data_IF_162548565311
#
_entry.id   IF_162548565311
#
_cell.length_a   1.000
_cell.length_b   1.000
_cell.length_c   1.000
_cell.angle_alpha   90.00
_cell.angle_beta   90.00
_cell.angle_gamma   90.00
#
_symmetry.space_group_name_H-M   'P 1'
#
loop_
_entity.id
_entity.type
_entity.pdbx_description
1 polymer ?
#
# COMPACT_ATOMS: atom_id res chain seq x y z
N UNK A 1 14.38 16.75 15.49
CA UNK A 1 13.81 17.86 14.92
C UNK A 1 13.29 18.11 16.53
N UNK A 2 12.92 19.82 16.03
CA UNK A 2 12.46 20.92 17.08
C UNK A 2 11.06 21.62 16.00
N UNK A 3 10.53 22.08 16.42
CA UNK A 3 9.24 22.90 16.12
C UNK A 3 8.63 24.02 16.97
N UNK A 4 7.95 25.16 16.46
CA UNK A 4 7.30 25.51 17.27
C UNK A 4 6.01 25.55 17.53
N UNK A 5 5.20 25.95 18.60
CA UNK A 5 4.26 25.53 19.44
C UNK A 5 3.10 25.70 18.19
N UNK A 6 3.14 26.70 17.17
CA UNK A 6 2.07 26.68 16.06
C UNK A 6 1.88 25.21 14.74
N UNK A 7 3.13 24.46 15.06
CA UNK A 7 3.47 23.49 13.89
C UNK A 7 3.69 24.55 12.70
N UNK A 8 4.00 25.46 12.91
CA UNK A 8 4.65 26.84 11.47
C UNK A 8 5.83 26.20 11.24
N UNK A 9 6.67 26.51 12.24
CA UNK A 9 8.44 26.57 11.86
C UNK A 9 9.28 25.17 12.30
N UNK A 10 9.68 23.74 11.39
CA UNK A 10 10.21 22.36 11.53
C UNK A 10 11.49 22.91 11.39
N UNK A 11 12.60 22.57 12.22
CA UNK A 11 14.06 22.06 12.15
C UNK A 11 14.59 21.02 12.53
N UNK A 12 15.04 20.56 11.30
CA UNK A 12 15.62 18.83 11.23
C UNK A 12 17.12 18.98 11.42
N UNK A 13 17.57 18.43 12.09
CA UNK A 13 19.42 18.20 12.04
C UNK A 13 19.66 17.01 11.32
N UNK A 14 20.37 16.43 10.63
CA UNK A 14 21.48 15.65 10.09
C UNK A 14 22.34 14.76 11.17
N UNK A 15 22.75 13.79 11.27
CA UNK A 15 23.56 12.95 12.22
C UNK A 15 24.89 12.78 11.50
N UNK A 16 25.68 13.22 11.80
CA UNK A 16 27.00 13.24 11.39
C UNK A 16 27.42 11.61 10.65
N UNK A 17 28.49 11.83 9.29
CA UNK A 17 29.17 10.51 8.90
C UNK A 17 28.09 10.10 7.72
N UNK A 18 26.99 10.64 7.59
CA UNK A 18 26.27 10.43 6.50
C UNK A 18 26.66 10.61 5.28
N UNK A 19 27.01 9.33 4.36
CA UNK A 19 27.46 9.30 2.97
C UNK A 19 26.60 8.46 1.91
N UNK A 20 26.16 9.33 0.94
CA UNK A 20 25.82 8.24 -0.30
C UNK A 20 26.44 7.74 -0.78
N UNK A 21 26.29 6.33 -1.52
CA UNK A 21 26.93 5.43 -2.67
C UNK A 21 28.17 5.19 -3.36
N UNK A 22 28.38 6.36 -4.16
CA UNK A 22 29.50 7.44 -4.44
C UNK A 22 30.47 7.64 -3.40
N UNK A 23 29.90 7.98 -2.32
CA UNK A 23 31.13 8.28 -1.05
C UNK A 23 31.30 9.55 -0.62
N UNK A 24 30.57 10.68 -1.19
CA UNK A 24 29.78 12.40 -0.74
C UNK A 24 29.09 12.41 0.33
N UNK A 25 29.59 13.14 1.16
CA UNK A 25 28.91 13.29 2.34
C UNK A 25 27.29 14.01 1.93
N UNK A 26 26.62 13.16 2.66
CA UNK A 26 24.95 13.73 2.96
C UNK A 26 24.57 15.13 3.41
N UNK A 27 24.51 16.35 2.71
CA UNK A 27 24.06 17.65 2.96
C UNK A 27 22.74 18.42 3.26
N UNK A 28 22.40 19.18 4.24
CA UNK A 28 21.13 19.23 4.13
C UNK A 28 20.59 20.06 2.75
N UNK A 29 21.30 20.47 1.45
CA UNK A 29 21.08 20.58 0.42
C UNK A 29 20.11 19.65 -0.13
N UNK A 30 21.28 18.37 -0.51
CA UNK A 30 20.66 17.32 -0.77
C UNK A 30 19.22 16.76 -0.52
N UNK A 31 18.77 17.34 1.10
CA UNK A 31 17.73 16.95 1.66
C UNK A 31 16.69 18.08 0.97
N UNK A 32 17.09 19.45 1.07
CA UNK A 32 16.19 20.28 0.48
C UNK A 32 15.42 20.07 -1.02
N UNK A 33 16.36 19.70 -1.83
CA UNK A 33 16.47 19.42 -3.23
C UNK A 33 15.64 18.09 -3.45
N UNK A 34 15.54 17.24 -2.82
CA UNK A 34 15.07 15.92 -2.74
C UNK A 34 13.74 15.80 -2.15
N UNK A 35 13.53 16.78 -1.25
CA UNK A 35 11.98 16.89 -0.36
C UNK A 35 11.40 17.99 -1.46
N UNK A 36 11.82 18.55 -2.40
CA UNK A 36 11.34 19.97 -3.35
C UNK A 36 10.85 19.16 -4.55
N UNK A 37 11.96 17.90 -4.94
CA UNK A 37 11.48 17.00 -6.12
C UNK A 37 10.59 16.52 -5.36
N UNK A 38 10.30 15.54 -4.24
CA UNK A 38 9.16 14.65 -3.70
C UNK A 38 8.03 15.25 -3.15
N UNK A 39 7.27 16.81 -3.00
CA UNK A 39 6.48 17.08 -3.02
C UNK A 39 5.42 17.41 -3.60
N UNK A 40 5.39 17.48 -5.11
CA UNK A 40 4.41 17.68 -6.36
C UNK A 40 4.23 16.20 -6.23
N UNK A 41 4.83 15.15 -6.10
CA UNK A 41 4.56 13.80 -6.17
C UNK A 41 3.73 12.87 -5.36
N UNK A 42 3.53 13.35 -4.22
CA UNK A 42 3.09 12.88 -3.17
C UNK A 42 1.82 13.51 -2.47
N UNK A 43 1.13 12.96 -2.02
CA UNK A 43 -0.08 13.75 -1.58
C UNK A 43 0.17 14.64 -0.09
N UNK A 44 0.90 13.87 0.82
CA UNK A 44 1.38 14.70 2.14
C UNK A 44 2.23 15.72 1.66
N UNK A 45 3.03 15.38 0.67
CA UNK A 45 4.01 16.52 -0.04
C UNK A 45 3.08 17.65 -0.32
N UNK A 46 2.22 17.15 -1.02
CA UNK A 46 1.35 18.36 -1.92
C UNK A 46 0.90 19.53 -0.59
N UNK A 47 0.23 18.50 0.55
CA UNK A 47 -0.21 19.10 1.77
C UNK A 47 0.39 20.44 2.02
N UNK A 48 1.95 19.90 2.32
CA UNK A 48 3.48 20.36 2.77
C UNK A 48 3.25 21.86 2.00
N UNK A 49 3.31 21.54 0.57
CA UNK A 49 3.74 22.50 -0.31
C UNK A 49 2.75 23.60 -0.38
N UNK A 50 1.38 23.50 -0.25
CA UNK A 50 0.70 24.53 0.18
C UNK A 50 0.53 25.08 1.35
N UNK A 51 1.08 24.57 1.62
CA UNK A 51 1.93 25.25 2.93
C UNK A 51 3.25 25.85 3.02
N UNK A 52 4.04 25.64 2.38
CA UNK A 52 5.47 25.95 2.38
C UNK A 52 5.04 27.86 1.91
N UNK A 53 6.16 28.64 3.19
CA UNK A 53 6.87 29.81 2.68
C UNK A 53 8.17 29.19 2.09
N UNK A 54 9.23 28.74 3.34
CA UNK A 54 10.49 28.45 2.30
C UNK A 54 10.96 26.89 3.23
N UNK A 55 11.87 26.13 2.32
CA UNK A 55 12.35 25.22 2.84
C UNK A 55 13.58 25.68 2.48
N UNK A 56 14.71 25.68 3.37
CA UNK A 56 16.05 26.18 3.17
C UNK A 56 17.06 25.31 4.21
N UNK A 57 18.51 24.84 3.20
CA UNK A 57 19.38 24.79 4.45
C UNK A 57 19.96 26.03 4.87
N UNK A 58 19.87 25.67 6.41
CA UNK A 58 20.65 26.66 7.31
C UNK A 58 22.22 26.78 7.08
N UNK A 59 22.57 25.39 7.57
CA UNK A 59 24.18 24.77 7.21
C UNK A 59 24.42 23.75 6.87
N UNK A 60 25.78 22.89 6.68
CA UNK A 60 25.47 21.76 5.89
C UNK A 60 24.89 20.33 6.77
N UNK A 61 24.13 20.35 8.07
CA UNK A 61 23.69 19.54 8.40
C UNK A 61 22.11 20.09 8.96
N UNK A 62 21.48 20.92 8.94
CA UNK A 62 20.53 21.52 9.38
C UNK A 62 19.42 22.02 7.59
N UNK A 63 18.62 21.48 7.97
CA UNK A 63 17.35 22.07 6.98
C UNK A 63 15.92 22.60 7.99
N UNK A 64 15.22 23.47 7.20
CA UNK A 64 14.14 24.04 7.96
C UNK A 64 13.06 24.18 7.17
N UNK A 65 11.89 23.96 7.55
CA UNK A 65 10.37 24.31 6.86
C UNK A 65 9.95 25.49 7.42
N UNK A 66 9.38 26.59 6.71
CA UNK A 66 8.54 27.62 7.61
C UNK A 66 7.38 27.53 6.44
N UNK A 67 6.12 27.56 7.15
CA UNK A 67 4.75 27.54 6.68
C UNK A 67 4.08 28.50 6.88
N UNK A 68 3.02 28.87 6.17
CA UNK A 68 2.14 30.08 5.78
C UNK A 68 1.02 29.54 7.01
N UNK A 69 1.00 28.16 7.23
CA UNK A 69 -0.52 27.98 8.19
C UNK A 69 0.24 26.25 8.89
N UNK A 70 -0.60 25.94 9.90
CA UNK A 70 -0.05 25.12 11.39
C UNK A 70 0.04 23.34 10.15
N UNK A 71 0.96 22.72 10.49
CA UNK A 71 1.16 21.25 9.85
C UNK A 71 1.43 20.07 11.25
N UNK A 72 0.98 20.01 11.58
CA UNK A 72 1.42 18.88 12.87
C UNK A 72 1.52 17.63 12.45
N UNK A 73 1.58 17.19 11.29
CA UNK A 73 1.84 15.61 10.47
C UNK A 73 3.57 15.86 10.14
N UNK A 74 3.78 16.79 10.00
CA UNK A 74 5.00 16.96 9.47
C UNK A 74 5.90 15.46 9.48
N UNK A 75 6.23 15.44 11.14
CA UNK A 75 6.91 14.00 11.02
C UNK A 75 6.28 12.70 10.30
N UNK A 76 4.95 12.44 10.40
CA UNK A 76 4.10 11.58 9.74
C UNK A 76 4.60 11.22 8.32
N UNK A 77 4.62 12.69 7.63
CA UNK A 77 5.00 12.84 6.03
C UNK A 77 6.08 12.45 5.64
N UNK A 78 7.24 13.01 6.62
CA UNK A 78 8.85 13.16 6.22
C UNK A 78 8.45 11.25 5.84
N UNK A 79 8.25 10.49 7.42
CA UNK A 79 8.39 9.04 7.95
C UNK A 79 7.22 7.83 7.02
N UNK A 80 6.12 8.68 6.87
CA UNK A 80 5.38 7.42 6.26
C UNK A 80 6.17 6.27 5.17
N UNK A 81 5.50 5.36 5.32
CA UNK A 81 5.91 3.93 4.80
C UNK A 81 5.63 3.42 3.64
N UNK A 82 4.33 4.06 2.76
CA UNK A 82 3.93 3.92 1.92
C UNK A 82 4.34 4.78 0.68
N UNK A 83 4.16 4.60 -1.06
CA UNK A 83 5.03 5.01 -1.84
C UNK A 83 4.28 6.40 -2.64
N UNK A 84 4.73 7.83 -2.71
CA UNK A 84 5.84 7.91 -2.78
C UNK A 84 6.72 8.03 -1.68
N UNK A 85 7.69 7.62 -1.69
CA UNK A 85 8.45 8.01 0.02
C UNK A 85 9.80 9.12 -0.30
N UNK A 86 9.82 9.79 1.05
CA UNK A 86 10.43 10.81 0.53
C UNK A 86 12.13 10.58 0.43
N UNK A 87 12.61 9.78 -0.60
CA UNK A 87 13.71 9.50 -0.48
C UNK A 87 14.89 10.51 -0.82
N UNK A 88 16.19 10.58 -0.12
CA UNK A 88 16.93 11.45 0.01
C UNK A 88 18.02 11.01 -1.07
N UNK A 89 18.37 11.88 -1.99
CA UNK A 89 19.24 11.77 -3.39
C UNK A 89 20.71 12.80 -3.31
N UNK A 90 21.64 12.34 -3.57
CA UNK A 90 22.19 13.40 -4.27
C UNK A 90 21.80 14.64 -5.32
N UNK A 91 21.90 15.96 -4.67
CA UNK A 91 21.07 17.10 -5.47
C UNK A 91 21.34 17.09 -6.78
N UNK A 92 22.58 16.89 -7.25
CA UNK A 92 23.14 16.71 -8.67
C UNK A 92 21.90 15.96 -9.32
N UNK A 93 21.53 14.75 -8.58
CA UNK A 93 20.08 13.89 -9.27
C UNK A 93 18.62 14.50 -8.76
N UNK A 94 18.85 14.72 -7.74
CA UNK A 94 17.51 15.83 -6.97
C UNK A 94 16.47 16.63 -7.98
N UNK A 95 17.70 17.44 -8.76
CA UNK A 95 17.45 18.15 -9.77
C UNK A 95 16.63 17.75 -10.88
N UNK A 96 16.46 16.47 -11.25
CA UNK A 96 16.03 15.77 -12.19
C UNK A 96 14.19 16.41 -11.99
N UNK A 97 13.89 16.95 -13.14
CA UNK A 97 12.35 16.93 -13.42
C UNK A 97 11.48 15.94 -12.44
N UNK A 98 10.44 16.90 -11.27
CA UNK A 98 9.94 15.53 -10.53
C UNK A 98 8.84 14.44 -11.44
N UNK A 99 8.71 14.71 -12.49
CA UNK A 99 7.72 13.75 -13.64
C UNK A 99 8.64 13.02 -14.64
N UNK A 100 10.16 13.26 -14.50
CA UNK A 100 11.11 12.69 -15.17
C UNK A 100 11.38 11.20 -14.46
N UNK A 101 11.63 10.33 -14.83
CA UNK A 101 12.43 9.13 -14.31
C UNK A 101 13.83 9.59 -14.07
N UNK A 102 14.47 9.33 -12.64
CA UNK A 102 15.74 9.25 -12.48
C UNK A 102 16.52 8.29 -13.35
N UNK A 103 17.51 8.43 -13.80
CA UNK A 103 18.64 7.43 -14.46
C UNK A 103 19.83 7.05 -13.68
N UNK A 104 20.05 7.32 -12.27
CA UNK A 104 21.53 7.24 -11.66
C UNK A 104 20.72 6.85 -10.22
N UNK A 105 20.94 5.60 -9.96
CA UNK A 105 20.76 5.26 -8.55
C UNK A 105 21.52 5.34 -7.40
N UNK A 106 21.65 6.30 -6.57
CA UNK A 106 22.86 6.55 -5.66
C UNK A 106 21.88 6.87 -4.29
N UNK A 107 21.46 5.93 -3.57
CA UNK A 107 21.32 6.64 -2.37
C UNK A 107 22.14 6.42 -1.10
N UNK A 108 21.63 6.31 0.41
CA UNK A 108 22.43 6.01 1.63
C UNK A 108 22.46 5.53 2.43
N UNK A 109 21.26 4.12 2.32
CA UNK A 109 20.85 3.08 2.87
C UNK A 109 22.51 2.04 3.40
N UNK A 110 22.16 0.96 3.64
CA UNK A 110 22.77 0.29 4.56
C UNK A 110 23.75 -1.09 2.96
N UNK A 111 23.08 -0.57 1.71
CA UNK A 111 22.90 -1.45 0.99
C UNK A 111 23.15 -0.69 -0.78
N UNK A 112 23.85 -0.82 -1.59
CA UNK A 112 24.20 -0.61 -2.65
C UNK A 112 23.41 -1.49 -3.64
N UNK A 113 23.04 -1.31 -4.81
CA UNK A 113 22.30 -1.72 -5.80
C UNK A 113 23.14 -1.72 -6.76
N UNK A 114 23.59 -2.86 -7.59
CA UNK A 114 24.74 -3.11 -8.86
C UNK A 114 23.79 -3.19 -10.30
N UNK A 115 23.63 -2.19 -10.44
CA UNK A 115 23.10 -1.93 -11.97
C UNK A 115 23.77 -2.99 -12.68
N UNK A 116 24.83 -3.19 -13.26
CA UNK A 116 25.65 -3.77 -13.94
C UNK A 116 25.07 -5.61 -13.86
N UNK A 117 24.78 -5.99 -12.74
CA UNK A 117 24.12 -7.38 -12.26
C UNK A 117 22.84 -7.26 -12.36
N UNK A 118 21.90 -6.07 -12.91
CA UNK A 118 20.72 -6.24 -12.75
C UNK A 118 20.14 -7.00 -14.15
N UNK A 119 19.48 -7.80 -14.17
CA UNK A 119 18.50 -8.06 -14.83
C UNK A 119 16.85 -7.90 -14.66
N UNK A 120 16.45 -7.21 -15.57
CA UNK A 120 14.90 -6.92 -15.83
C UNK A 120 14.18 -8.36 -15.46
N UNK A 121 12.88 -7.99 -14.73
CA UNK A 121 11.88 -9.46 -15.03
C UNK A 121 12.92 -10.89 -14.23
N UNK A 122 14.34 -10.79 -13.97
CA UNK A 122 14.69 -12.29 -13.66
C UNK A 122 15.72 -11.89 -12.28
N UNK A 123 16.48 -11.01 -11.88
CA UNK A 123 17.46 -10.66 -11.15
C UNK A 123 17.92 -9.04 -10.47
N UNK A 124 17.71 -8.66 -9.04
CA UNK A 124 18.27 -7.63 -8.76
C UNK A 124 19.60 -8.16 -7.36
N UNK A 125 20.63 -7.07 -7.63
CA UNK A 125 21.56 -7.35 -6.82
C UNK A 125 21.74 -6.17 -5.89
N UNK A 126 21.94 -6.53 -4.52
CA UNK A 126 22.68 -5.02 -3.57
C UNK A 126 24.06 -6.14 -3.09
N UNK A 127 24.94 -4.80 -2.98
CA UNK A 127 25.97 -5.39 -1.52
C UNK A 127 25.97 -4.50 -0.91
N UNK A 128 26.17 -4.81 0.51
CA UNK A 128 26.77 -3.99 1.13
C UNK A 128 27.76 -2.54 1.46
N UNK A 129 26.85 -1.59 1.81
CA UNK A 129 27.53 -0.70 2.06
C UNK A 129 28.76 -0.06 2.93
N UNK A 130 29.70 -0.45 3.13
CA UNK A 130 30.91 -0.19 4.64
C UNK A 130 30.92 1.32 4.81
N UNK A 131 30.20 2.09 4.04
CA UNK A 131 30.88 3.98 4.44
C UNK A 131 29.16 4.04 5.34
N UNK A 132 27.94 3.12 5.37
CA UNK A 132 26.60 3.22 5.88
C UNK A 132 27.02 3.39 7.77
N UNK A 133 26.60 4.29 7.85
CA UNK A 133 26.80 4.71 9.90
C UNK A 133 24.92 4.17 10.33
N UNK A 134 24.63 3.22 10.72
CA UNK A 134 23.59 2.94 11.46
C UNK A 134 23.36 3.84 12.69
N UNK A 135 22.12 3.79 13.00
CA UNK A 135 21.62 4.36 14.00
C UNK A 135 22.46 2.95 15.48
N UNK A 136 22.69 3.71 17.00
CA UNK A 136 22.53 2.93 17.54
C UNK A 136 21.40 2.19 18.41
N UNK A 137 19.86 2.89 18.06
CA UNK A 137 18.90 1.87 18.74
C UNK A 137 18.53 0.62 18.01
N UNK A 138 18.35 -0.25 18.71
CA UNK A 138 17.35 -1.28 17.67
C UNK A 138 16.36 -1.36 16.82
N UNK A 139 16.84 -2.18 15.72
CA UNK A 139 15.78 -1.43 14.12
C UNK A 139 14.35 -1.80 14.73
N UNK A 140 13.93 -1.07 14.33
CA UNK A 140 12.18 -1.13 14.31
C UNK A 140 11.80 -1.16 12.86
N UNK A 141 11.19 -2.00 11.69
CA UNK A 141 11.34 -1.75 10.60
C UNK A 141 12.47 -0.80 9.71
N UNK A 142 11.62 -0.17 9.58
CA UNK A 142 11.90 1.29 8.62
C UNK A 142 13.27 1.93 9.10
N UNK A 143 12.93 2.18 10.47
CA UNK A 143 13.63 3.29 11.57
C UNK A 143 14.69 2.15 12.57
N UNK A 144 15.46 2.92 13.22
CA UNK A 144 16.62 2.60 14.05
C UNK A 144 17.68 1.66 13.14
N UNK A 145 18.30 1.19 13.76
CA UNK A 145 19.98 0.56 13.37
C UNK A 145 19.99 -0.29 12.39
N UNK A 146 19.81 0.25 11.04
CA UNK A 146 20.03 -0.82 10.04
C UNK A 146 21.46 -1.74 9.85
N UNK A 147 21.64 -2.58 10.89
CA UNK A 147 23.06 -3.41 10.62
C UNK A 147 22.54 -4.68 9.96
N UNK A 148 23.60 -4.51 8.45
CA UNK A 148 24.01 -5.80 7.76
C UNK A 148 24.82 -6.64 8.14
N UNK A 149 24.53 -7.97 8.27
CA UNK A 149 25.22 -8.74 8.43
C UNK A 149 25.53 -10.01 7.34
N UNK A 150 25.07 -9.76 6.16
CA UNK A 150 25.22 -10.28 4.58
C UNK A 150 26.05 -9.13 3.97
N UNK A 151 26.70 -9.60 3.12
CA UNK A 151 27.75 -8.90 1.94
C UNK A 151 26.81 -8.58 0.78
N UNK A 152 25.69 -9.15 0.80
CA UNK A 152 25.41 -9.91 -0.90
C UNK A 152 23.75 -10.25 -0.88
N UNK A 153 22.78 -9.57 -1.36
CA UNK A 153 21.62 -10.05 -0.81
C UNK A 153 21.10 -10.25 -2.89
N UNK A 154 21.10 -11.29 -3.10
CA UNK A 154 20.56 -11.16 -4.72
C UNK A 154 18.84 -11.97 -4.61
N UNK A 155 17.69 -11.03 -5.39
CA UNK A 155 16.63 -11.13 -5.37
C UNK A 155 16.14 -11.47 -7.06
N UNK A 156 15.74 -12.63 -7.13
CA UNK A 156 15.68 -13.86 -8.13
C UNK A 156 14.04 -14.06 -8.21
N UNK A 157 13.49 -13.38 -9.62
CA UNK A 157 11.82 -13.68 -9.62
C UNK A 157 11.52 -14.79 -10.67
N UNK A 158 11.24 -15.94 -9.58
CA UNK A 158 11.12 -17.64 -10.26
C UNK A 158 9.35 -17.15 -10.04
N UNK A 159 8.61 -16.94 -11.43
CA UNK A 159 7.33 -17.14 -11.52
C UNK A 159 6.26 -18.20 -11.11
N UNK A 160 7.09 -19.24 -11.79
CA UNK A 160 6.55 -20.81 -11.13
C UNK A 160 6.22 -21.05 -10.11
N UNK A 161 5.50 -21.10 -8.87
CA UNK A 161 5.18 -21.10 -7.40
C UNK A 161 6.12 -22.90 -7.06
N UNK A 162 5.90 -23.57 -8.02
CA UNK A 162 6.61 -25.15 -7.55
C UNK A 162 8.23 -24.88 -8.01
N UNK A 163 8.41 -24.71 -8.71
CA UNK A 163 9.71 -24.03 -9.09
C UNK A 163 10.64 -23.16 -7.68
N UNK A 164 9.84 -22.34 -7.18
CA UNK A 164 9.93 -21.36 -6.26
C UNK A 164 10.47 -22.32 -4.98
N UNK A 165 9.30 -23.34 -4.53
CA UNK A 165 9.30 -24.22 -3.21
C UNK A 165 10.05 -24.95 -3.75
N UNK A 166 10.67 -25.90 -4.81
CA UNK A 166 11.91 -26.69 -5.21
C UNK A 166 13.25 -25.81 -4.69
N UNK A 167 13.36 -24.63 -5.42
CA UNK A 167 14.75 -23.90 -5.05
C UNK A 167 14.94 -23.87 -3.79
N UNK A 168 13.77 -23.00 -2.93
CA UNK A 168 14.00 -23.02 -1.56
C UNK A 168 14.56 -24.44 -0.80
N UNK A 169 13.62 -25.47 -1.01
CA UNK A 169 13.65 -26.91 -0.08
C UNK A 169 15.02 -27.62 -0.91
N UNK A 170 15.51 -27.70 -1.97
CA UNK A 170 17.07 -27.64 -2.75
C UNK A 170 18.10 -26.89 -2.07
N UNK A 171 17.95 -25.71 -1.43
CA UNK A 171 18.59 -24.74 -0.86
C UNK A 171 19.33 -24.10 -2.02
N UNK A 172 18.81 -23.85 -3.11
CA UNK A 172 19.02 -22.35 -4.17
C UNK A 172 18.67 -21.05 -3.87
N UNK A 173 17.73 -21.09 -3.10
CA UNK A 173 17.22 -19.63 -2.25
C UNK A 173 17.27 -19.67 -1.30
N UNK A 174 17.33 -18.66 -0.28
CA UNK A 174 17.10 -18.80 1.23
C UNK A 174 16.03 -18.40 1.96
N UNK A 175 15.15 -17.46 1.03
CA UNK A 175 13.96 -16.93 1.90
C UNK A 175 12.96 -16.77 0.34
N UNK A 176 11.75 -17.15 0.71
CA UNK A 176 10.93 -17.23 -0.44
C UNK A 176 9.67 -15.86 0.32
N UNK A 177 9.39 -14.89 0.00
CA UNK A 177 8.35 -13.68 0.66
C UNK A 177 6.80 -14.22 0.36
N UNK A 178 6.73 -14.65 -0.82
CA UNK A 178 4.72 -15.17 -0.69
C UNK A 178 5.07 -16.56 -1.47
N UNK A 179 4.51 -17.69 -0.53
CA UNK A 179 4.30 -18.94 -0.96
C UNK A 179 3.03 -18.92 -0.64
N UNK A 180 3.01 -19.56 -1.79
CA UNK A 180 1.19 -19.68 -1.74
C UNK A 180 0.95 -20.72 -0.59
N UNK A 181 -0.87 -20.72 -0.67
CA UNK A 181 -1.38 -21.20 0.83
C UNK A 181 -1.04 -23.02 0.43
N UNK A 182 -1.50 -22.93 -0.32
CA UNK A 182 -1.21 -24.60 -0.93
C UNK A 182 -0.37 -25.37 -1.00
N UNK A 183 0.92 -24.83 -0.91
CA UNK A 183 2.59 -25.34 -0.68
C UNK A 183 2.96 -24.74 0.47
N UNK A 184 2.12 -24.31 1.57
CA UNK A 184 2.65 -24.50 3.36
C UNK A 184 2.69 -25.48 3.77
N UNK A 185 1.62 -26.72 3.67
CA UNK A 185 2.09 -27.99 4.61
C UNK A 185 3.31 -28.67 3.75
N UNK A 186 3.31 -28.84 2.46
CA UNK A 186 4.83 -29.29 1.73
C UNK A 186 5.69 -28.73 2.69
N UNK A 187 6.23 -27.68 2.65
CA UNK A 187 7.09 -26.74 3.18
C UNK A 187 7.68 -26.72 4.54
N UNK A 188 6.05 -26.94 5.44
CA UNK A 188 5.82 -27.20 6.88
C UNK A 188 6.90 -28.90 7.12
N UNK A 189 6.63 -29.75 6.34
CA UNK A 189 7.10 -30.65 6.36
C UNK A 189 8.42 -31.02 6.31
N UNK A 190 9.37 -30.18 5.84
CA UNK A 190 10.63 -29.86 5.38
C UNK A 190 11.59 -29.37 6.79
N UNK A 191 12.61 -30.48 7.55
CA UNK A 191 12.69 -29.51 9.08
C UNK A 191 13.84 -28.32 8.81
N UNK A 192 14.40 -28.62 7.18
CA UNK A 192 15.34 -27.04 7.09
C UNK A 192 14.50 -25.88 7.17
N UNK A 193 13.18 -26.07 6.61
CA UNK A 193 12.31 -24.74 6.12
C UNK A 193 11.72 -24.40 7.99
N UNK A 194 11.70 -23.06 7.75
CA UNK A 194 11.01 -22.26 8.76
C UNK A 194 9.43 -21.15 7.89
N UNK A 195 8.04 -21.33 8.45
CA UNK A 195 7.20 -20.65 7.36
C UNK A 195 6.45 -20.03 8.94
N UNK A 196 6.29 -18.64 8.50
CA UNK A 196 5.78 -18.16 9.60
C UNK A 196 4.98 -16.62 8.53
N UNK A 197 4.18 -16.17 9.33
CA UNK A 197 3.29 -14.92 9.02
C UNK A 197 4.13 -14.16 8.78
N UNK A 198 4.08 -13.21 7.35
CA UNK A 198 4.97 -12.54 6.81
C UNK A 198 4.63 -11.10 7.40
N UNK A 199 3.61 -10.14 7.17
CA UNK A 199 3.04 -9.28 7.87
C UNK A 199 1.99 -9.21 8.90
N UNK A 200 2.22 -8.83 9.91
CA UNK A 200 0.76 -9.19 10.82
C UNK A 200 -0.03 -7.79 10.57
N UNK A 201 0.65 -6.56 9.78
CA UNK A 201 -0.57 -6.24 9.27
C UNK A 201 -1.76 -6.13 8.06
N UNK A 202 -1.13 -7.22 7.44
CA UNK A 202 -1.75 -8.17 6.45
C UNK A 202 -2.19 -7.00 5.37
N UNK A 203 -3.37 -7.74 4.83
CA UNK A 203 -3.69 -6.79 3.52
C UNK A 203 -5.22 -6.57 3.71
N UNK A 204 -5.44 -5.50 3.22
CA UNK A 204 -7.22 -5.59 2.95
C UNK A 204 -7.55 -5.10 1.52
N UNK A 205 -8.47 -6.42 0.89
CA UNK A 205 -8.74 -6.84 0.07
C UNK A 205 -9.86 -5.40 -0.50
N UNK A 206 -9.72 -5.57 -1.61
CA UNK A 206 -10.88 -4.46 -2.29
C UNK A 206 -11.27 -4.99 -3.81
N UNK A 207 -12.89 -4.41 -3.50
CA UNK A 207 -13.70 -4.23 -4.42
C UNK A 207 -13.85 -3.19 -5.08
N UNK A 208 -13.32 -2.58 -5.89
CA UNK A 208 -13.17 -1.46 -6.84
C UNK A 208 -14.41 -1.23 -8.03
N UNK A 209 -14.94 0.26 -7.30
CA UNK A 209 -16.28 0.53 -8.15
C UNK A 209 -15.63 1.61 -9.56
N UNK A 210 -16.47 1.90 -10.19
CA UNK A 210 -15.70 2.87 -11.21
C UNK A 210 -17.26 3.84 -11.18
N UNK A 211 -16.78 5.04 -10.10
CA UNK A 211 -18.23 5.90 -9.87
C UNK A 211 -18.22 7.07 -11.11
N UNK A 212 -17.60 6.70 -12.55
CA UNK A 212 -18.24 7.59 -13.62
C UNK A 212 -19.17 6.91 -14.39
N UNK A 213 -19.75 5.85 -14.80
CA UNK A 213 -20.55 5.21 -15.18
C UNK A 213 -21.21 4.62 -14.79
N UNK A 214 -23.15 4.67 -15.37
CA UNK A 214 -23.80 3.68 -14.94
C UNK A 214 -23.65 1.89 -15.03
N UNK A 215 -23.95 1.54 -13.90
CA UNK A 215 -24.88 1.66 -12.92
C UNK A 215 -24.25 2.22 -11.14
N UNK A 216 -22.43 2.41 -11.20
CA UNK A 216 -22.45 2.26 -10.37
C UNK A 216 -22.10 3.98 -9.94
N UNK A 217 -22.12 5.14 -10.54
CA UNK A 217 -22.31 6.38 -10.32
C UNK A 217 -23.27 6.53 -9.75
N UNK A 218 -24.51 6.16 -9.64
CA UNK A 218 -25.35 6.35 -8.27
C UNK A 218 -25.10 5.37 -7.14
N UNK A 219 -25.08 5.97 -6.00
CA UNK A 219 -25.20 5.29 -4.93
C UNK A 219 -25.52 4.35 -4.28
N UNK A 220 -26.85 4.36 -5.23
CA UNK A 220 -27.74 3.38 -4.78
C UNK A 220 -27.33 1.63 -5.26
N UNK A 221 -27.08 1.81 -6.28
CA UNK A 221 -26.10 0.61 -6.94
C UNK A 221 -24.70 0.37 -6.30
N UNK A 222 -23.88 1.08 -6.12
CA UNK A 222 -22.52 0.63 -4.93
C UNK A 222 -23.12 0.13 -3.38
N UNK A 223 -24.36 0.10 -3.31
CA UNK A 223 -24.83 -0.20 -1.81
C UNK A 223 -25.08 -1.44 -2.00
N UNK A 224 -26.16 -1.75 -3.19
CA UNK A 224 -26.88 -3.00 -3.21
C UNK A 224 -25.57 -3.90 -3.45
N UNK A 225 -24.64 -3.66 -3.93
CA UNK A 225 -23.71 -4.80 -4.02
C UNK A 225 -22.74 -4.79 -2.70
N UNK A 226 -22.52 -3.50 -2.00
CA UNK A 226 -22.15 -3.91 -0.60
C UNK A 226 -22.73 -4.82 0.43
N UNK A 227 -24.66 -4.24 0.52
CA UNK A 227 -25.20 -5.18 1.15
C UNK A 227 -25.42 -6.51 0.47
N UNK A 228 -25.08 -7.07 -0.47
CA UNK A 228 -25.20 -8.31 -0.99
C UNK A 228 -23.58 -9.23 -0.84
N UNK A 229 -22.70 -8.56 -0.64
CA UNK A 229 -21.80 -9.42 -0.28
C UNK A 229 -20.66 -9.30 0.97
N UNK A 230 -20.44 -10.95 0.63
CA UNK A 230 -19.81 -11.73 1.88
C UNK A 230 -18.35 -12.03 1.81
N UNK A 231 -17.68 -11.09 3.01
CA UNK A 231 -16.58 -11.12 2.82
C UNK A 231 -15.58 -12.32 3.69
N UNK A 232 -16.44 -13.51 3.87
CA UNK A 232 -15.90 -14.67 4.06
C UNK A 232 -15.96 -15.43 2.77
N UNK A 233 -16.49 -15.34 1.93
CA UNK A 233 -16.44 -16.07 0.77
C UNK A 233 -15.09 -15.29 0.18
N UNK A 234 -15.17 -14.03 -0.19
CA UNK A 234 -14.19 -14.07 -0.43
C UNK A 234 -12.17 -14.41 0.11
N UNK A 235 -12.69 -14.06 1.20
CA UNK A 235 -10.83 -14.57 2.37
C UNK A 235 -11.00 -16.23 1.96
N UNK A 236 -11.85 -16.75 1.85
CA UNK A 236 -11.91 -18.39 1.94
C UNK A 236 -11.16 -18.59 0.62
N UNK A 237 -11.63 -18.26 -0.76
CA UNK A 237 -11.15 -18.03 -2.05
C UNK A 237 -9.57 -18.06 -1.94
N UNK A 238 -8.91 -16.53 -0.97
CA UNK A 238 -7.65 -16.39 -1.21
C UNK A 238 -6.99 -17.29 0.05
N UNK A 239 -7.51 -17.37 0.96
CA UNK A 239 -6.10 -17.90 1.93
C UNK A 239 -6.78 -19.22 2.45
N UNK A 240 -7.78 -19.98 1.47
CA UNK A 240 -7.90 -21.07 1.72
C UNK A 240 -9.30 -21.24 3.18
N UNK A 241 -8.74 -22.21 4.05
CA UNK A 241 -9.76 -22.98 4.85
C UNK A 241 -9.42 -22.40 6.68
N UNK A 242 -8.06 -22.23 6.36
CA UNK A 242 -7.08 -21.61 7.71
C UNK A 242 -7.86 -20.21 8.02
N UNK A 243 -9.00 -20.31 9.52
CA UNK A 243 -9.66 -19.16 9.64
C UNK A 243 -8.59 -18.18 10.65
N UNK A 244 -7.48 -18.56 10.86
CA UNK A 244 -6.23 -17.69 11.45
C UNK A 244 -5.78 -16.78 10.37
N UNK A 245 -5.71 -17.01 9.36
CA UNK A 245 -5.34 -15.91 8.09
C UNK A 245 -5.94 -14.54 7.72
N UNK A 246 -7.30 -14.94 8.59
CA UNK A 246 -8.16 -13.80 7.63
C UNK A 246 -9.23 -13.57 8.94
N UNK A 247 -9.74 -12.09 8.70
CA UNK A 247 -11.00 -11.50 9.35
C UNK A 247 -11.92 -10.81 8.73
N UNK A 248 -13.16 -10.82 9.44
CA UNK A 248 -14.03 -9.53 8.44
C UNK A 248 -13.46 -8.32 8.85
N UNK A 249 -13.82 -7.39 7.84
CA UNK A 249 -13.90 -5.96 8.07
C UNK A 249 -14.34 -5.33 7.67
N UNK A 250 -14.86 -4.60 8.93
CA UNK A 250 -16.19 -3.61 8.25
C UNK A 250 -15.10 -2.13 8.53
N UNK A 251 -14.21 -2.24 7.99
CA UNK A 251 -13.34 -0.51 8.09
C UNK A 251 -12.45 -0.60 7.07
N UNK A 252 -12.12 0.45 6.31
CA UNK A 252 -10.60 0.83 5.72
C UNK A 252 -9.51 0.74 6.22
N UNK A 253 -9.46 0.91 7.41
CA UNK A 253 -8.26 0.81 8.34
C UNK A 253 -8.12 -0.45 8.69
N UNK A 254 -6.60 -0.79 9.01
CA UNK A 254 -6.11 -1.66 9.10
C UNK A 254 -6.20 -2.15 10.86
N UNK A 255 -6.71 -3.67 11.04
CA UNK A 255 -6.89 -4.10 12.57
C UNK A 255 -5.43 -3.85 13.23
N UNK A 256 -5.52 -3.45 15.01
CA UNK A 256 -4.43 -3.29 15.51
C UNK A 256 -4.20 -2.24 15.09
N UNK A 257 -4.27 -1.11 14.73
CA UNK A 257 -3.65 0.10 14.67
C UNK A 257 -4.80 1.15 15.56
N UNK A 258 -3.95 2.48 15.79
CA UNK A 258 -4.80 3.46 16.00
C UNK A 258 -6.02 4.00 15.35
N UNK A 259 -5.68 3.72 14.41
CA UNK A 259 -6.81 4.11 12.85
C UNK A 259 -7.44 3.49 12.74
N UNK A 260 -7.59 1.90 13.64
CA UNK A 260 -8.92 1.05 13.02
C UNK A 260 -10.43 1.41 13.96
N UNK A 261 -10.96 1.43 13.46
CA UNK A 261 -12.58 1.80 13.66
C UNK A 261 -13.58 0.75 12.89
N UNK A 262 -14.78 0.30 13.33
CA UNK A 262 -16.22 -0.66 12.67
C UNK A 262 -17.10 1.07 12.52
N UNK A 263 -17.36 2.32 12.66
CA UNK A 263 -17.94 3.42 12.46
C UNK A 263 -18.25 3.20 11.20
N UNK A 264 -20.07 2.83 11.24
CA UNK A 264 -20.55 2.69 9.88
C UNK A 264 -20.43 1.52 8.86
N UNK A 265 -19.70 0.40 9.48
CA UNK A 265 -19.20 -0.79 8.99
C UNK A 265 -20.69 -1.93 9.13
N UNK A 266 -21.44 -1.35 9.95
CA UNK A 266 -22.40 -2.79 10.39
C UNK A 266 -22.98 -3.62 9.28
N UNK A 267 -22.87 -2.76 8.19
CA UNK A 267 -23.71 -3.59 6.87
C UNK A 267 -22.64 -4.58 6.25
N UNK A 268 -21.47 -4.90 6.94
CA UNK A 268 -20.53 -5.72 6.28
C UNK A 268 -20.48 -6.68 7.60
N UNK A 269 -21.09 -6.39 8.61
CA UNK A 269 -21.06 -7.40 9.73
C UNK A 269 -21.96 -8.59 9.61
N UNK A 270 -23.35 -7.81 9.16
CA UNK A 270 -24.81 -8.91 9.03
C UNK A 270 -25.22 -9.98 7.99
N UNK A 271 -25.87 -10.64 7.78
CA UNK A 271 -25.80 -11.56 6.82
C UNK A 271 -26.49 -10.63 5.70
N UNK A 272 -25.89 -11.17 4.27
CA UNK A 272 -26.37 -10.69 3.30
C UNK A 272 -27.54 -10.50 2.88
N UNK A 273 -28.13 -9.30 2.32
CA UNK A 273 -29.69 -9.22 1.83
C UNK A 273 -29.35 -9.26 0.25
N UNK A 274 -29.76 -10.27 -0.25
CA UNK A 274 -29.28 -10.31 -1.74
C UNK A 274 -31.07 -10.25 -2.50
N UNK A 275 -32.07 -9.73 -1.79
CA UNK A 275 -33.25 -9.63 -2.33
C UNK A 275 -33.61 -7.95 -2.09
N UNK A 276 -33.18 -7.64 -1.10
CA UNK A 276 -32.84 -6.40 -1.11
C UNK A 276 -32.10 -5.38 -2.12
N UNK A 277 -30.73 -6.21 -2.34
CA UNK A 277 -29.47 -5.62 -3.46
C UNK A 277 -30.75 -5.61 -4.69
N UNK A 278 -31.07 -6.93 -5.01
CA UNK A 278 -31.91 -6.49 -6.39
C UNK A 278 -32.73 -5.78 -6.61
N UNK A 279 -33.58 -5.14 -5.27
CA UNK A 279 -34.66 -4.23 -5.05
C UNK A 279 -33.57 -2.80 -5.63
N UNK A 280 -33.07 -2.70 -4.90
CA UNK A 280 -31.72 -0.93 -4.97
C UNK A 280 -31.42 -1.10 -6.16
N UNK A 281 -31.14 -2.42 -6.77
CA UNK A 281 -30.38 -2.15 -8.36
C UNK A 281 -31.52 -1.98 -9.33
N UNK A 282 -32.33 -2.26 -9.17
CA UNK A 282 -33.77 -1.68 -9.88
C UNK A 282 -33.93 -0.34 -10.05
N UNK A 283 -34.01 0.29 -8.35
CA UNK A 283 -33.98 1.73 -8.46
C UNK A 283 -33.34 2.41 -8.55
N UNK A 284 -32.31 2.19 -8.69
CA UNK A 284 -30.83 2.52 -9.28
C UNK A 284 -30.84 2.87 -10.99
N UNK A 285 -31.61 1.96 -11.52
CA UNK A 285 -32.11 2.12 -12.54
C UNK A 285 -31.06 0.97 -13.47
N UNK A 286 -30.55 -0.45 -12.92
CA UNK A 286 -29.79 -1.03 -13.72
C UNK A 286 -31.23 -2.13 -14.48
N UNK A 287 -30.85 -2.49 -15.68
CA UNK A 287 -31.74 -2.88 -16.47
C UNK A 287 -31.15 -4.37 -17.23
N UNK A 288 -30.45 -4.27 -16.90
CA UNK A 288 -29.41 -6.18 -17.65
C UNK A 288 -28.44 -5.75 -18.48
N UNK A 289 -27.88 -3.94 -18.38
CA UNK A 289 -26.51 -3.55 -19.65
C UNK A 289 -25.55 -4.32 -18.88
N UNK A 290 -24.38 -4.63 -19.68
CA UNK A 290 -23.02 -5.52 -19.24
C UNK A 290 -22.27 -4.85 -18.15
N UNK A 291 -22.05 -5.85 -17.08
CA UNK A 291 -21.10 -5.07 -16.23
C UNK A 291 -19.95 -5.75 -16.56
N UNK A 292 -18.79 -4.65 -17.07
CA UNK A 292 -17.35 -5.09 -17.52
C UNK A 292 -16.37 -5.34 -16.06
N UNK A 293 -16.03 -6.33 -15.76
CA UNK A 293 -15.32 -6.90 -15.04
C UNK A 293 -13.89 -7.33 -15.41
N UNK A 294 -12.47 -6.27 -14.92
CA UNK A 294 -11.00 -6.93 -14.91
C UNK A 294 -11.10 -7.93 -13.84
N UNK A 295 -10.27 -8.59 -14.48
CA UNK A 295 -9.71 -9.94 -13.29
C UNK A 295 -7.99 -10.27 -13.87
N UNK A 296 -7.44 -9.85 -13.45
CA UNK A 296 -6.15 -10.40 -13.03
C UNK A 296 -5.92 -12.08 -12.86
N UNK A 297 -5.37 -12.66 -13.93
CA UNK A 297 -5.14 -14.24 -14.06
C UNK A 297 -3.94 -14.88 -13.42
N UNK A 298 -2.87 -13.88 -13.14
CA UNK A 298 -1.65 -13.73 -12.96
C UNK A 298 -1.09 -13.67 -11.76
N UNK A 299 -2.38 -13.37 -11.02
CA UNK A 299 -2.23 -12.86 -9.31
C UNK A 299 -2.93 -13.58 -8.82
N UNK A 300 -3.19 -15.08 -7.88
CA UNK A 300 -3.50 -15.77 -7.07
C UNK A 300 -4.80 -15.10 -6.50
N UNK A 301 -4.47 -13.73 -5.52
CA UNK A 301 -5.87 -13.56 -5.00
C UNK A 301 -6.98 -12.50 -5.51
N UNK A 302 -6.53 -11.74 -6.54
CA UNK A 302 -7.04 -11.19 -7.75
C UNK A 302 -7.86 -12.15 -8.36
N UNK A 303 -7.07 -13.23 -8.90
CA UNK A 303 -8.02 -14.24 -9.87
C UNK A 303 -9.74 -14.73 -8.39
N UNK A 304 -9.09 -14.94 -7.46
CA UNK A 304 -10.37 -15.37 -6.84
C UNK A 304 -11.14 -14.51 -6.34
N UNK A 305 -10.73 -13.04 -6.35
CA UNK A 305 -11.32 -12.40 -6.31
C UNK A 305 -12.58 -11.81 -7.20
N UNK A 306 -11.85 -11.68 -8.42
CA UNK A 306 -12.96 -11.85 -9.35
C UNK A 306 -13.85 -12.24 -9.76
N UNK A 307 -13.65 -14.38 -9.21
CA UNK A 307 -14.38 -15.57 -9.42
C UNK A 307 -15.81 -15.46 -8.45
N UNK A 308 -15.53 -14.78 -7.16
CA UNK A 308 -16.61 -14.73 -6.36
C UNK A 308 -17.17 -13.51 -6.67
N UNK A 309 -16.45 -12.41 -6.96
CA UNK A 309 -17.68 -11.23 -7.81
C UNK A 309 -18.40 -11.93 -8.88
N UNK A 310 -17.85 -12.20 -9.98
CA UNK A 310 -19.00 -12.88 -10.96
C UNK A 310 -19.92 -13.73 -10.48
N UNK A 311 -19.62 -14.95 -9.36
CA UNK A 311 -20.57 -15.47 -8.75
C UNK A 311 -22.01 -14.68 -8.27
N UNK A 312 -21.38 -13.54 -7.48
CA UNK A 312 -22.10 -12.52 -6.51
C UNK A 312 -22.76 -12.01 -7.62
N UNK A 313 -22.43 -11.50 -8.65
CA UNK A 313 -23.14 -10.38 -9.45
C UNK A 313 -23.75 -10.97 -10.85
N UNK A 314 -23.62 -12.34 -10.75
CA UNK A 314 -24.65 -12.96 -11.70
C UNK A 314 -26.12 -13.61 -10.39
N UNK A 315 -25.66 -13.92 -9.35
CA UNK A 315 -26.98 -14.18 -7.99
C UNK A 315 -27.80 -12.87 -8.19
N UNK A 316 -27.34 -11.62 -8.32
CA UNK A 316 -27.77 -10.19 -8.70
C UNK A 316 -28.93 -10.46 -9.36
N UNK A 317 -28.39 -11.11 -10.38
CA UNK A 317 -29.38 -11.05 -12.00
C UNK A 317 -27.90 -9.80 -12.80
N UNK A 318 -27.14 -9.78 -12.42
CA UNK A 318 -26.64 -8.79 -13.37
C UNK A 318 -25.91 -9.59 -14.66
N UNK A 319 -25.70 -8.96 -15.81
CA UNK A 319 -25.33 -9.53 -16.84
C UNK A 319 -23.81 -8.94 -16.58
N UNK A 320 -22.78 -9.92 -16.37
CA UNK A 320 -21.14 -9.60 -16.18
C UNK A 320 -20.28 -10.09 -17.62
N UNK A 321 -19.65 -9.00 -17.87
CA UNK A 321 -18.31 -9.26 -18.72
C UNK A 321 -17.26 -9.46 -18.26
N UNK A 322 -16.96 -10.89 -18.01
CA UNK A 322 -15.61 -11.29 -17.54
C UNK A 322 -14.84 -10.83 -18.00
N UNK A 323 -13.71 -10.23 -18.15
CA UNK A 323 -12.73 -10.11 -19.03
C UNK A 323 -11.53 -10.38 -18.06
N UNK A 324 -10.90 -11.75 -18.22
CA UNK A 324 -9.47 -12.28 -17.87
C UNK A 324 -8.57 -11.84 -18.63
N UNK A 325 -7.56 -11.31 -18.14
CA UNK A 325 -6.24 -10.88 -18.33
C UNK A 325 -4.99 -10.86 -17.39
N UNK A 326 -4.00 -10.44 -18.08
CA UNK A 326 -3.14 -9.93 -16.81
C UNK A 326 -2.69 -9.01 -15.92
N UNK A 327 -2.28 -8.44 -14.68
CA UNK A 327 -2.11 -7.75 -13.82
C UNK A 327 -1.38 -6.63 -14.52
N UNK A 328 -0.65 -6.58 -15.49
CA UNK A 328 -0.11 -5.51 -16.63
C UNK A 328 -1.15 -4.72 -17.13
N UNK A 329 -2.25 -5.36 -18.08
CA UNK A 329 -3.21 -5.52 -18.66
C UNK A 329 -4.44 -4.45 -17.62
N UNK A 330 -4.72 -5.44 -16.13
CA UNK A 330 -5.13 -4.53 -15.38
C UNK A 330 -4.80 -3.13 -15.33
N UNK A 331 -3.71 -3.05 -14.85
CA UNK A 331 -3.07 -1.67 -14.14
C UNK A 331 -3.20 -0.89 -15.33
N UNK A 332 -2.62 -0.68 -16.80
CA UNK A 332 -3.05 -0.02 -17.69
C UNK A 332 -4.68 0.87 -18.02
N UNK A 333 -5.30 -0.76 -18.10
CA UNK A 333 -6.94 -0.47 -18.48
C UNK A 333 -7.78 -0.03 -17.22
N UNK A 334 -7.54 0.17 -16.17
CA UNK A 334 -7.87 1.19 -14.85
C UNK A 334 -7.74 2.40 -14.83
N UNK A 335 -6.71 2.66 -15.47
CA UNK A 335 -6.77 4.23 -15.83
C UNK A 335 -7.44 5.00 -16.66
N UNK A 336 -8.34 4.02 -17.28
CA UNK A 336 -9.11 4.85 -18.43
C UNK A 336 -10.72 5.13 -17.92
N UNK A 337 -10.39 6.16 -18.65
CA UNK A 337 -11.71 7.08 -17.89
C UNK A 337 -13.25 6.65 -19.21
N UNK A 338 -12.83 6.16 -20.10
CA UNK A 338 -13.58 6.09 -21.32
C UNK A 338 -14.55 5.06 -20.33
N UNK A 339 -15.94 5.08 -21.18
CA UNK A 339 -17.15 4.27 -21.28
C UNK A 339 -16.53 2.52 -21.15
N UNK A 340 -16.99 1.24 -20.30
CA UNK A 340 -17.13 0.70 -20.40
C UNK A 340 -17.34 -0.69 -21.86
N UNK A 341 -18.07 0.24 -22.86
CA UNK A 341 -18.15 -0.74 -23.97
C UNK A 341 -16.93 0.13 -24.72
N UNK A 342 -15.92 1.23 -24.69
CA UNK A 342 -15.20 1.69 -25.39
C UNK A 342 -13.67 1.23 -24.60
N UNK A 343 -14.04 -0.01 -24.18
CA UNK A 343 -12.58 -0.22 -23.37
C UNK A 343 -12.24 0.49 -21.89
N UNK A 344 -13.08 0.79 -21.24
CA UNK A 344 -13.41 1.38 -20.08
C UNK A 344 -13.55 -0.02 -19.17
N UNK A 345 -14.24 0.24 -18.00
CA UNK A 345 -14.41 -1.03 -16.87
C UNK A 345 -15.69 -0.47 -15.95
N UNK A 346 -16.47 -1.33 -15.05
CA UNK A 346 -17.10 -1.09 -14.52
C UNK A 346 -16.59 -1.56 -12.78
N UNK A 347 -15.79 -2.57 -12.69
CA UNK A 347 -15.23 -3.18 -11.50
C UNK A 347 -13.84 -3.63 -11.60
N UNK A 348 -13.10 -3.57 -10.54
CA UNK A 348 -11.52 -4.24 -10.80
C UNK A 348 -11.59 -4.87 -9.17
N UNK A 349 -10.51 -5.62 -9.16
CA UNK A 349 -9.66 -5.79 -7.69
C UNK A 349 -8.45 -5.20 -7.78
N UNK A 350 -7.91 -5.41 -6.27
CA UNK A 350 -7.06 -4.91 -5.71
C UNK A 350 -6.66 -5.47 -4.39
N UNK A 351 -5.33 -5.69 -3.37
CA UNK A 351 -5.33 -5.38 -2.20
C UNK A 351 -4.56 -4.29 -1.53
N UNK A 352 -4.87 -3.20 -0.58
CA UNK A 352 -3.92 -2.42 0.10
C UNK A 352 -3.04 -3.21 1.03
N UNK A 353 -1.84 -3.51 1.26
CA UNK A 353 -0.86 -3.56 2.76
C UNK A 353 -1.65 -2.84 3.73
N UNK A 354 -1.29 -3.73 4.53
CA UNK A 354 -2.06 -2.97 6.00
C UNK A 354 -1.27 -1.59 6.18
N UNK A 355 0.00 -1.37 5.95
CA UNK A 355 0.90 -0.42 6.16
C UNK A 355 0.62 0.96 5.60
N UNK A 356 -0.29 0.46 4.58
CA UNK A 356 -0.61 1.75 3.72
C UNK A 356 -2.51 2.23 4.34
N UNK A 357 -2.94 1.65 4.93
CA UNK A 357 -4.12 1.40 5.30
C UNK A 357 -4.65 1.92 6.66
N UNK A 358 -3.29 3.56 7.39
CA UNK A 358 -3.33 3.66 8.60
C UNK A 358 -3.30 5.05 8.28
N UNK A 359 -2.83 5.75 7.70
CA UNK A 359 -2.77 7.28 7.14
C UNK A 359 -3.52 7.92 6.02
N UNK A 360 -5.15 7.90 6.40
CA UNK A 360 -5.70 8.87 5.84
C UNK A 360 -6.21 9.80 4.66
N UNK A 361 -4.63 10.66 4.62
CA UNK A 361 -4.46 11.79 4.21
C UNK A 361 -3.49 11.05 2.34
N UNK A 362 -2.87 10.18 2.98
CA UNK A 362 -1.73 8.95 2.11
C UNK A 362 -2.43 8.14 1.62
N UNK A 363 -3.98 7.30 1.74
CA UNK A 363 -4.63 6.23 1.49
C UNK A 363 -5.50 6.71 0.52
N UNK A 364 -4.84 7.08 -1.02
CA UNK A 364 -5.55 7.57 -1.93
C UNK A 364 -6.99 6.41 -2.03
N UNK A 365 -7.10 5.42 -1.95
CA UNK A 365 -8.20 4.26 -2.56
C UNK A 365 -9.31 4.70 -1.85
N UNK A 366 -9.30 5.96 -0.35
CA UNK A 366 -10.56 6.22 -0.10
C UNK A 366 -10.93 8.12 0.07
N UNK A 367 -9.47 8.50 -0.57
CA UNK A 367 -10.06 9.37 -0.97
C UNK A 367 -11.01 10.25 -2.19
N UNK A 368 -12.08 10.69 -1.66
CA UNK A 368 -13.07 11.42 -2.19
C UNK A 368 -12.80 12.59 -3.45
N UNK A 369 -12.02 13.15 -4.38
CA UNK A 369 -11.95 13.61 -5.16
C UNK A 369 -12.81 13.40 -6.18
N UNK A 370 -13.35 13.19 -6.53
CA UNK A 370 -13.92 12.94 -7.92
C UNK A 370 -13.13 12.78 -9.01
N UNK A 371 -12.95 13.33 -10.41
CA UNK A 371 -11.86 12.97 -11.19
C UNK A 371 -10.48 13.14 -10.86
N UNK A 372 -10.15 13.65 -9.63
CA UNK A 372 -8.96 13.89 -9.51
C UNK A 372 -8.66 12.56 -8.31
N UNK A 373 -9.37 11.86 -7.84
CA UNK A 373 -9.45 10.59 -6.86
C UNK A 373 -8.66 9.32 -7.54
N UNK A 374 -8.23 8.43 -6.69
CA UNK A 374 -7.54 7.33 -7.61
C UNK A 374 -8.21 6.27 -8.17
N UNK A 375 -8.29 5.51 -8.92
CA UNK A 375 -8.96 4.67 -10.15
C UNK A 375 -9.96 4.52 -9.28
N UNK A 376 -11.25 4.15 -10.08
CA UNK A 376 -12.77 4.40 -9.67
C UNK A 376 -13.33 5.58 -9.52
N UNK A 377 -12.60 6.53 -9.13
CA UNK A 377 -12.92 8.73 -9.08
C UNK A 377 -13.83 8.58 -8.38
N UNK A 378 -13.96 7.85 -6.82
CA UNK A 378 -15.01 8.34 -6.36
C UNK A 378 -15.21 9.99 -5.57
N UNK A 379 -16.24 9.99 -5.38
CA UNK A 379 -16.90 11.61 -4.97
C UNK A 379 -17.70 11.69 -3.59
N UNK A 380 -16.54 12.15 -2.70
CA UNK A 380 -17.47 12.12 -1.12
C UNK A 380 -16.93 13.28 -0.71
N UNK A 381 -17.38 14.55 -0.39
CA UNK A 381 -16.79 15.47 0.38
C UNK A 381 -17.21 14.99 1.96
N UNK A 382 -17.93 14.65 2.55
CA UNK A 382 -18.25 14.14 3.78
C UNK A 382 -16.43 13.64 4.03
N UNK A 383 -15.85 12.59 3.53
CA UNK A 383 -14.70 11.72 3.44
C UNK A 383 -13.80 12.57 3.56
N UNK A 384 -14.02 13.64 2.51
CA UNK A 384 -12.84 14.45 2.28
C UNK A 384 -12.77 15.50 3.42
N UNK A 385 -13.83 16.25 3.95
CA UNK A 385 -13.89 17.04 5.24
C UNK A 385 -13.85 16.30 6.64
N UNK A 386 -13.46 14.92 6.84
CA UNK A 386 -13.12 13.99 7.65
C UNK A 386 -11.93 14.34 7.69
N UNK A 387 -11.31 13.77 6.36
CA UNK A 387 -9.56 13.54 6.10
C UNK A 387 -8.92 15.23 6.53
N UNK A 388 -9.71 16.15 6.30
CA UNK A 388 -9.25 17.60 6.47
C UNK A 388 -9.40 17.69 8.49
N UNK A 389 -9.92 17.01 9.20
CA UNK A 389 -9.82 17.09 10.41
C UNK A 389 -9.19 16.67 11.29
N UNK A 390 -8.55 15.03 10.20
CA UNK A 390 -7.48 14.17 10.98
C UNK A 390 -6.03 15.00 10.36
N UNK A 391 -5.93 15.50 9.54
CA UNK A 391 -4.97 16.65 9.02
C UNK A 391 -4.24 17.25 9.80
N UNK A 392 -5.74 18.13 10.83
CA UNK A 392 -5.54 19.02 11.33
C UNK A 392 -5.39 18.72 12.99
N UNK A 393 -5.84 17.54 13.70
CA UNK A 393 -5.95 16.09 14.65
C UNK A 393 -4.25 16.50 15.33
N UNK A 394 -4.28 17.55 16.50
CA UNK A 394 -3.41 17.51 17.08
C UNK A 394 -2.98 16.65 18.68
N UNK A 395 -4.31 15.95 18.84
CA UNK A 395 -3.89 14.79 19.95
C UNK A 395 -4.71 13.23 19.37
N UNK A 396 -4.18 12.50 20.18
CA UNK A 396 -4.63 10.32 19.52
C UNK A 396 -6.42 10.69 19.40
N UNK A 397 -7.06 11.44 20.72
CA UNK A 397 -8.81 11.59 20.99
C UNK A 397 -9.04 12.09 19.83
N UNK A 398 -8.51 13.63 18.92
CA UNK A 398 -8.72 13.95 17.94
C UNK A 398 -8.90 13.46 16.52
N UNK A 399 -7.80 12.24 16.34
CA UNK A 399 -7.32 11.33 15.48
C UNK A 399 -8.28 10.24 15.45
N UNK A 400 -8.62 9.35 16.97
CA UNK A 400 -10.13 8.60 17.14
C UNK A 400 -11.24 9.10 16.49
N UNK A 401 -11.21 10.16 16.73
CA UNK A 401 -12.76 10.94 16.06
C UNK A 401 -12.79 10.69 14.71
N UNK A 402 -11.30 11.57 14.14
CA UNK A 402 -11.82 11.44 12.54
C UNK A 402 -11.25 10.35 12.08
N UNK A 403 -10.88 9.12 12.30
CA UNK A 403 -11.01 8.21 12.29
C UNK A 403 -12.20 7.45 11.92
N UNK A 404 -13.11 7.55 12.97
CA UNK A 404 -14.34 7.17 12.88
C UNK A 404 -15.36 7.81 12.04
N UNK A 405 -15.01 9.17 11.81
CA UNK A 405 -15.83 10.39 10.70
C UNK A 405 -15.39 9.88 9.24
N UNK A 406 -14.53 9.35 9.20
CA UNK A 406 -13.86 9.43 8.10
C UNK A 406 -13.95 7.67 7.47
N UNK A 407 -13.98 6.52 7.81
CA UNK A 407 -14.63 4.99 8.16
C UNK A 407 -16.33 5.14 7.92
N UNK A 408 -16.95 6.22 8.22
CA UNK A 408 -18.71 6.23 8.44
C UNK A 408 -18.81 6.52 6.89
N UNK A 409 -18.12 8.22 6.59
CA UNK A 409 -18.22 8.46 5.15
C UNK A 409 -18.21 7.82 4.14
N UNK A 410 -16.79 7.30 4.48
CA UNK A 410 -16.75 6.24 3.12
C UNK A 410 -17.19 5.26 2.95
N UNK A 411 -18.02 4.56 4.24
CA UNK A 411 -18.91 3.06 3.92
C UNK A 411 -20.42 3.80 3.11
N UNK A 412 -20.76 4.73 3.57
CA UNK A 412 -22.34 5.67 3.40
C UNK A 412 -22.10 6.16 1.59
N UNK A 413 -21.02 6.27 1.79
CA UNK A 413 -20.62 6.65 -0.11
C UNK A 413 -19.87 5.53 -1.02
N UNK A 414 -19.95 4.73 -0.02
CA UNK A 414 -19.05 3.40 -0.63
C UNK A 414 -17.94 3.90 -1.75
N UNK A 415 -16.93 4.36 -1.54
CA UNK A 415 -15.91 4.98 -1.98
C UNK A 415 -15.51 3.37 -2.55
N UNK A 416 -14.91 2.51 -1.56
CA UNK A 416 -14.81 1.28 -2.64
C UNK A 416 -15.20 -0.30 -1.31
N UNK A 417 -15.51 -1.11 -1.65
CA UNK A 417 -15.82 -2.41 -0.79
C UNK A 417 -14.67 -2.74 -0.02
N UNK A 418 -14.76 -3.11 1.22
CA UNK A 418 -13.87 -3.94 1.77
C UNK A 418 -14.11 -5.52 1.60
N UNK A 419 -13.24 -6.13 0.94
CA UNK A 419 -13.59 -7.37 0.92
C UNK A 419 -13.13 -8.12 1.92
N UNK A 420 -12.49 -8.19 2.80
CA UNK A 420 -11.89 -8.38 3.99
C UNK A 420 -10.17 -8.33 4.82
N UNK A 421 -9.97 -8.81 5.35
CA UNK A 421 -8.61 -8.46 5.64
C UNK A 421 -7.61 -9.73 6.00
N UNK A 422 -6.49 -10.22 5.33
CA UNK A 422 -5.83 -11.49 5.03
C UNK A 422 -4.71 -11.21 5.47
N UNK A 423 -4.12 -12.68 5.91
CA UNK A 423 -2.94 -12.67 5.96
C UNK A 423 -2.01 -13.57 4.94
N UNK A 424 -0.35 -13.41 4.76
CA UNK A 424 -0.23 -13.92 3.90
C UNK A 424 1.69 -14.82 4.90
N UNK A 425 1.87 -15.78 4.26
CA UNK A 425 3.08 -16.79 4.57
C UNK A 425 4.30 -16.23 4.33
N UNK A 426 5.83 -15.98 4.75
CA UNK A 426 6.97 -16.46 4.11
C UNK A 426 7.46 -17.78 4.61
N UNK A 427 8.17 -17.88 3.88
CA UNK A 427 9.18 -19.14 4.09
C UNK A 427 10.67 -18.96 3.71
N UNK A 428 11.67 -19.64 4.82
CA UNK A 428 12.87 -19.34 5.07
C UNK A 428 13.84 -20.66 5.52
N UNK A 429 14.88 -21.21 4.82
CA UNK A 429 15.66 -21.88 5.32
C UNK A 429 16.54 -21.49 6.83
N UNK A 430 16.40 -22.54 7.29
CA UNK A 430 16.22 -22.58 9.14
C UNK A 430 18.01 -21.54 9.29
N UNK A 431 19.26 -21.82 8.07
CA UNK A 431 20.40 -21.38 8.79
C UNK A 431 20.23 -19.84 8.11
N UNK A 432 19.29 -19.48 7.82
CA UNK A 432 18.87 -17.92 8.12
C UNK A 432 18.59 -17.42 9.34
N UNK A 433 18.67 -16.34 9.98
CA UNK A 433 18.16 -15.77 11.11
C UNK A 433 17.96 -14.49 11.00
N UNK A 434 17.26 -14.27 11.95
CA UNK A 434 16.94 -12.50 12.14
C UNK A 434 15.98 -11.66 11.05
N UNK A 435 15.19 -12.89 10.29
CA UNK A 435 14.16 -12.46 9.75
C UNK A 435 12.99 -12.17 10.73
N UNK A 436 12.36 -10.67 10.25
CA UNK A 436 11.52 -10.14 10.72
C UNK A 436 10.07 -9.94 10.00
N UNK A 437 8.90 -9.86 10.65
CA UNK A 437 7.90 -9.74 10.41
C UNK A 437 7.67 -7.80 10.00
N UNK A 438 7.05 -8.19 8.79
CA UNK A 438 6.61 -6.56 8.46
C UNK A 438 6.02 -6.23 6.73
N UNK A 439 5.48 -5.00 6.69
CA UNK A 439 5.62 -5.07 5.77
C UNK A 439 6.36 -5.20 4.47
N UNK A 440 7.40 -5.35 4.34
CA UNK A 440 8.08 -5.27 3.76
C UNK A 440 9.50 -6.13 4.32
N UNK A 441 10.27 -7.14 3.19
CA UNK A 441 11.87 -7.77 3.68
C UNK A 441 12.61 -6.75 3.87
N UNK A 442 12.88 -7.38 5.54
CA UNK A 442 14.15 -6.10 6.15
C UNK A 442 15.34 -6.98 6.30
N UNK A 443 16.29 -6.62 5.90
CA UNK A 443 17.33 -7.26 5.16
C UNK A 443 18.50 -7.01 6.63
N UNK A 444 18.43 -6.00 7.51
CA UNK A 444 19.04 -5.77 8.48
C UNK A 444 18.61 -6.65 9.28
N UNK A 445 19.70 -6.73 10.40
CA UNK A 445 20.21 -8.16 11.05
C UNK A 445 19.61 -9.77 10.57
N UNK A 446 19.64 -9.54 9.43
CA UNK A 446 19.68 -10.96 9.17
C UNK A 446 20.90 -11.56 8.72
N UNK A 447 21.12 -12.88 9.04
CA UNK A 447 22.30 -13.80 9.30
C UNK A 447 22.14 -14.77 8.39
N UNK A 448 23.25 -15.57 7.90
CA UNK A 448 23.27 -16.97 7.39
C UNK A 448 24.70 -17.60 7.88
N UNK A 449 24.10 -18.73 8.28
CA UNK A 449 25.45 -19.71 9.00
C UNK A 449 25.64 -21.16 7.87
#
# INVERSE_FOLDING_TARGET
EEHDAEFKTWTFRLRPGLKFHDGEPVLSKDVVQSLTRWMPRDPMGQLIRARLDVLEAVDDRTFRFRLNSPFPKMIFALGKNNTPMSFIMPERIARTDPFQQITEIVGSGPMRFKRDEWVPGSRAVFERFDGYVPREEAPDWLSGGKRMLVDRIEWHILPDAATAAAALQNGEVDWWETPLPDLIPVLRRNRNIQVDIADPLGNIGSFRLNHLHPPFNDVRARRAIQMALNQEDYMRAIVGSDDNLWKRLPSFFTPGTPAYTEAGGEILKGPRDIEGAKRLLAEAGYNGQPITVLVAQDQAPLKAMGEVTNALLRSLGMNVDFVATDWGTVGQRRASKAPPGQGGWHIFHTWHAGADCIAPASYNAIRGHGGGAWFGWPTSAATEAAVAKWLEAATPAEEKAAYAEINRAAMTDVVYIPTGFFLGYQAWRRNVTGIRKGPLPFFWGVAKS
#
